data_IF_470259425272
#
_entry.id   IF_470259425272
#
_cell.length_a   1.000
_cell.length_b   1.000
_cell.length_c   1.000
_cell.angle_alpha   90.00
_cell.angle_beta   90.00
_cell.angle_gamma   90.00
#
_symmetry.space_group_name_H-M   'P 1'
#
loop_
_entity.id
_entity.type
_entity.pdbx_description
1 polymer ?
#
# COMPACT_ATOMS: atom_id res chain seq x y z
N UNK A 1 1.34 8.66 -1.12
CA UNK A 1 2.61 8.26 -0.86
C UNK A 1 4.14 9.29 -0.43
N UNK A 2 4.79 8.58 0.40
CA UNK A 2 5.46 9.35 1.35
C UNK A 2 7.35 8.69 1.34
N UNK A 3 8.02 9.63 1.03
CA UNK A 3 9.51 9.49 1.05
C UNK A 3 9.79 9.46 2.51
N UNK A 4 10.50 8.66 3.40
CA UNK A 4 11.31 8.81 4.60
C UNK A 4 12.93 8.57 3.56
N UNK A 5 13.16 9.62 3.55
CA UNK A 5 14.07 9.94 2.83
C UNK A 5 15.61 9.34 3.51
N UNK A 6 15.97 9.69 5.35
CA UNK A 6 17.12 9.08 5.98
C UNK A 6 17.19 7.17 5.88
N UNK A 7 16.01 7.29 6.03
CA UNK A 7 15.73 5.54 5.77
C UNK A 7 15.61 5.01 4.41
N UNK A 8 15.30 5.55 3.48
CA UNK A 8 15.06 5.18 1.73
C UNK A 8 13.82 4.44 1.96
N UNK A 9 13.06 5.03 2.69
CA UNK A 9 11.73 4.30 2.76
C UNK A 9 10.34 4.69 1.79
N UNK A 10 9.91 3.83 1.18
CA UNK A 10 8.89 4.75 0.47
C UNK A 10 7.77 3.86 0.94
N UNK A 11 6.82 4.68 1.75
CA UNK A 11 5.68 4.13 2.51
C UNK A 11 4.65 4.71 1.88
N UNK A 12 3.59 3.99 1.71
CA UNK A 12 2.16 3.66 0.67
C UNK A 12 1.32 3.67 1.45
N UNK A 13 0.71 4.72 1.91
CA UNK A 13 -0.60 4.57 2.71
C UNK A 13 -2.21 4.43 2.09
N UNK A 14 -2.74 3.76 2.27
CA UNK A 14 -4.29 3.34 1.55
C UNK A 14 -5.37 3.12 3.19
N UNK A 15 -4.93 3.47 4.22
CA UNK A 15 -6.10 3.30 5.27
C UNK A 15 -7.36 3.88 4.85
N UNK A 16 -8.73 3.34 5.06
CA UNK A 16 -10.28 3.68 4.68
C UNK A 16 -10.02 4.39 3.74
N UNK A 17 -9.75 3.84 2.45
CA UNK A 17 -9.93 3.81 1.10
C UNK A 17 -10.93 3.31 0.57
N UNK A 18 -11.56 2.52 1.29
CA UNK A 18 -13.00 1.72 0.83
C UNK A 18 -12.79 0.70 -0.09
N UNK A 19 -11.34 0.24 -0.28
CA UNK A 19 -10.77 -0.48 -1.57
C UNK A 19 -11.62 -2.19 -1.44
N UNK A 20 -12.20 -2.66 -2.48
CA UNK A 20 -12.46 -3.80 -2.61
C UNK A 20 -11.18 -4.83 -2.83
N UNK A 21 -10.13 -4.15 -3.45
CA UNK A 21 -8.83 -5.17 -4.24
C UNK A 21 -7.88 -4.48 -3.83
N UNK A 22 -6.30 -5.06 -3.91
CA UNK A 22 -5.07 -4.57 -3.86
C UNK A 22 -4.85 -3.37 -5.47
N UNK A 23 -4.90 -1.98 -4.90
CA UNK A 23 -4.79 -1.31 -5.95
C UNK A 23 -2.93 -1.13 -7.20
N UNK A 24 -3.41 -1.35 -8.32
CA UNK A 24 -2.63 -1.43 -9.25
C UNK A 24 -1.61 -0.20 -9.00
N UNK A 25 -0.09 0.15 -9.44
CA UNK A 25 0.23 1.11 -9.34
C UNK A 25 1.30 1.28 -8.63
N UNK A 26 0.81 0.35 -7.26
CA UNK A 26 1.88 0.42 -6.30
C UNK A 26 3.19 0.95 -6.75
N UNK A 27 4.22 1.71 -6.05
CA UNK A 27 5.37 2.00 -6.53
C UNK A 27 6.49 0.53 -6.45
N UNK A 28 7.39 0.29 -7.29
CA UNK A 28 7.95 -0.91 -7.28
C UNK A 28 8.88 -1.35 -6.04
N UNK A 29 9.04 0.12 -5.71
CA UNK A 29 10.01 0.53 -4.20
C UNK A 29 9.37 0.86 -3.31
N UNK A 30 8.08 0.68 -3.09
CA UNK A 30 7.23 1.06 -1.84
C UNK A 30 8.22 0.07 -0.91
N UNK A 31 8.13 0.26 0.56
CA UNK A 31 9.30 -0.71 1.59
C UNK A 31 7.53 -0.77 2.71
N UNK A 32 6.93 0.11 2.73
CA UNK A 32 5.59 0.03 3.68
C UNK A 32 4.31 0.23 2.91
N UNK A 33 3.30 -1.01 3.36
CA UNK A 33 2.26 -0.72 2.49
C UNK A 33 1.08 -0.55 3.97
N UNK A 34 0.53 0.13 3.98
CA UNK A 34 -0.81 0.02 4.73
C UNK A 34 -2.12 0.00 3.84
N UNK A 35 -3.09 -1.11 4.49
CA UNK A 35 -4.05 -1.36 3.72
C UNK A 35 -5.19 -1.49 4.77
N UNK A 36 -5.45 -0.55 5.73
CA UNK A 36 -5.75 -0.70 6.73
C UNK A 36 -7.22 -0.78 6.66
N UNK A 37 -8.24 -1.29 7.22
CA UNK A 37 -9.72 -0.24 7.35
C UNK A 37 -10.09 0.07 5.51
N UNK A 38 -10.20 -1.57 4.78
CA UNK A 38 -10.66 -1.82 3.66
C UNK A 38 -11.38 -2.92 3.54
N UNK A 39 -12.05 -3.52 2.18
CA UNK A 39 -13.40 -4.10 2.02
C UNK A 39 -12.62 -5.14 1.03
N UNK A 40 -11.00 -5.65 1.17
CA UNK A 40 -10.74 -6.36 0.14
C UNK A 40 -10.75 -7.94 1.09
N UNK A 41 -11.33 -8.71 0.32
CA UNK A 41 -12.11 -9.98 0.31
C UNK A 41 -11.12 -11.22 0.17
N UNK A 42 -9.80 -11.27 -0.44
CA UNK A 42 -8.85 -11.87 -0.63
C UNK A 42 -7.88 -11.49 -1.17
N UNK A 43 -6.33 -11.96 -0.62
CA UNK A 43 -5.18 -12.03 -1.24
C UNK A 43 -4.78 -13.01 -2.20
N UNK A 44 -3.98 -12.85 -3.11
CA UNK A 44 -3.72 -13.98 -3.77
C UNK A 44 -1.95 -13.20 -4.51
N UNK A 45 -1.34 -14.83 -4.33
CA UNK A 45 -0.23 -13.90 -5.36
C UNK A 45 -0.24 -13.17 -6.75
N UNK A 46 0.40 -12.22 -7.20
CA UNK A 46 1.01 -12.11 -8.20
C UNK A 46 1.09 -12.97 -9.29
#
# INVERSE_FOLDING_TARGET
>A
VTLDAPNAHVIVDCTDKHLTEIPGGIPANATNLTLTINHIAGISPA
#
